data_IF_317095972841
#
_entry.id   IF_317095972841
#
_cell.length_a   1.000
_cell.length_b   1.000
_cell.length_c   1.000
_cell.angle_alpha   90.00
_cell.angle_beta   90.00
_cell.angle_gamma   90.00
#
_symmetry.space_group_name_H-M   'P 1'
#
loop_
_entity.id
_entity.type
_entity.pdbx_description
1 polymer ?
#
# COMPACT_ATOMS: atom_id res chain seq x y z
N UNK A 1 -2.09 63.03 46.92
CA UNK A 1 -1.28 62.94 45.84
C UNK A 1 -0.36 62.05 45.97
N UNK A 2 -0.47 60.51 45.16
CA UNK A 2 -0.66 60.53 44.43
C UNK A 2 -0.64 58.71 44.64
N UNK A 3 -1.65 58.03 43.46
CA UNK A 3 -1.63 56.63 43.54
C UNK A 3 -0.58 56.23 42.63
N UNK A 4 -0.06 54.66 43.72
CA UNK A 4 0.79 54.02 43.32
C UNK A 4 0.06 52.41 42.74
N UNK A 5 -0.64 52.59 41.35
CA UNK A 5 -1.49 51.55 41.29
C UNK A 5 -0.19 50.73 40.17
N UNK A 6 -0.41 49.21 40.75
CA UNK A 6 0.19 47.88 39.92
C UNK A 6 0.14 48.20 38.65
N UNK A 7 1.65 47.78 38.26
CA UNK A 7 1.92 47.81 36.71
C UNK A 7 2.63 46.35 36.34
N UNK A 8 1.95 45.56 36.83
CA UNK A 8 2.36 44.16 35.74
C UNK A 8 1.83 43.19 35.94
N UNK A 9 0.62 43.17 35.61
CA UNK A 9 -0.43 42.26 35.16
C UNK A 9 -1.07 41.59 34.18
N UNK A 10 -0.42 42.46 32.86
CA UNK A 10 -0.50 42.23 31.98
C UNK A 10 0.47 41.56 31.19
N UNK A 11 1.72 41.03 31.88
CA UNK A 11 2.75 40.32 31.36
C UNK A 11 2.83 38.93 30.92
N UNK A 12 1.12 38.30 32.19
CA UNK A 12 0.37 36.58 32.22
C UNK A 12 -0.07 36.74 30.76
N UNK A 13 -0.05 37.61 30.65
CA UNK A 13 -1.58 37.30 29.13
C UNK A 13 -0.50 37.39 28.06
N UNK A 14 0.80 37.86 27.83
CA UNK A 14 1.45 37.70 26.32
C UNK A 14 1.53 36.62 26.39
N UNK A 15 1.78 35.59 26.67
CA UNK A 15 1.59 34.39 26.34
C UNK A 15 0.56 33.71 25.56
N UNK A 16 -0.54 33.85 26.56
CA UNK A 16 -2.28 33.82 25.81
C UNK A 16 -2.26 34.33 24.03
N UNK A 17 -1.88 36.00 24.48
CA UNK A 17 -1.87 36.50 23.35
C UNK A 17 -1.02 36.11 21.91
N UNK A 18 0.48 35.85 22.45
CA UNK A 18 1.31 35.27 21.71
C UNK A 18 0.30 34.18 21.03
N UNK A 19 0.01 33.01 21.93
CA UNK A 19 -0.70 31.65 21.29
C UNK A 19 -1.86 31.86 20.48
N UNK A 20 -2.45 33.03 20.62
CA UNK A 20 -3.91 33.14 20.09
C UNK A 20 -3.71 33.73 18.39
N UNK A 21 -2.65 34.83 18.64
CA UNK A 21 -2.29 35.14 16.95
C UNK A 21 -1.14 33.94 16.20
N UNK A 22 -0.55 33.27 16.66
CA UNK A 22 -0.05 32.04 16.06
C UNK A 22 -1.59 31.38 15.53
N UNK A 23 -2.55 30.92 16.29
CA UNK A 23 -3.11 29.88 16.18
C UNK A 23 -3.86 30.81 14.75
N UNK A 24 -4.45 32.17 14.79
CA UNK A 24 -5.68 32.90 13.93
C UNK A 24 -4.27 33.12 12.90
N UNK A 25 -3.27 33.03 12.59
CA UNK A 25 -2.36 33.11 11.66
C UNK A 25 -2.26 31.47 10.49
N UNK A 26 -1.92 30.47 11.45
CA UNK A 26 -2.01 29.43 10.84
C UNK A 26 -3.64 28.97 10.45
N UNK A 27 -4.80 29.23 11.09
CA UNK A 27 -6.16 29.05 10.76
C UNK A 27 -6.39 30.10 9.35
N UNK A 28 -5.95 31.15 9.26
CA UNK A 28 -5.90 32.10 7.72
C UNK A 28 -5.09 31.35 6.82
N UNK A 29 -4.03 30.81 6.85
CA UNK A 29 -3.28 30.07 6.17
C UNK A 29 -3.32 29.20 5.64
N UNK A 30 -4.18 28.24 6.36
CA UNK A 30 -5.08 27.02 6.18
C UNK A 30 -6.27 26.84 5.35
N UNK A 31 -7.13 28.21 5.55
CA UNK A 31 -8.29 28.99 4.85
C UNK A 31 -7.43 28.99 3.68
N UNK A 32 -6.52 30.03 3.40
CA UNK A 32 -5.77 30.64 2.67
C UNK A 32 -5.29 29.46 0.94
N UNK A 33 -5.17 27.93 1.76
CA UNK A 33 -4.51 26.60 0.82
C UNK A 33 -5.74 26.15 0.67
N UNK A 34 -6.83 26.55 1.07
CA UNK A 34 -7.86 25.65 1.02
C UNK A 34 -8.08 24.43 1.31
N UNK A 35 -7.42 23.82 2.20
CA UNK A 35 -6.67 22.22 2.49
C UNK A 35 -7.36 22.42 4.18
N UNK A 36 -8.54 21.90 4.36
CA UNK A 36 -8.95 21.91 5.74
C UNK A 36 -8.45 21.07 6.76
N UNK A 37 -7.37 19.82 6.10
CA UNK A 37 -6.32 19.04 7.23
C UNK A 37 -5.47 19.43 7.57
N UNK A 38 -4.81 20.46 6.75
CA UNK A 38 -3.42 21.36 7.21
C UNK A 38 -3.36 21.32 8.88
N UNK A 39 -4.39 21.89 9.43
CA UNK A 39 -4.40 21.93 10.85
C UNK A 39 -4.52 21.01 11.93
N UNK A 40 -5.19 19.92 11.61
CA UNK A 40 -5.06 18.57 11.88
C UNK A 40 -3.88 18.12 11.90
N UNK A 41 -3.11 18.01 10.68
CA UNK A 41 -2.19 17.15 10.21
C UNK A 41 -0.68 17.45 10.84
N UNK A 42 -0.64 19.34 10.91
CA UNK A 42 0.36 20.04 11.95
C UNK A 42 0.20 19.69 13.15
N UNK A 43 -0.59 19.25 13.68
CA UNK A 43 -1.06 19.13 15.22
C UNK A 43 -0.36 18.26 15.83
N UNK A 44 -1.32 17.04 14.95
CA UNK A 44 -0.83 15.38 14.54
C UNK A 44 0.60 15.04 14.31
N UNK A 45 1.00 16.01 13.54
CA UNK A 45 2.65 15.90 13.41
C UNK A 45 3.47 15.88 14.86
N UNK A 46 2.87 17.12 14.88
CA UNK A 46 3.78 17.73 16.33
C UNK A 46 3.28 17.04 17.63
N UNK A 47 1.98 16.37 17.64
CA UNK A 47 2.26 15.80 18.90
C UNK A 47 2.42 13.85 18.80
N UNK A 48 2.97 13.28 17.34
CA UNK A 48 3.56 12.45 17.46
C UNK A 48 5.24 12.60 17.49
N UNK A 49 5.35 13.55 17.08
CA UNK A 49 7.11 14.12 17.08
C UNK A 49 6.97 14.21 19.02
N UNK A 50 6.12 14.53 19.65
CA UNK A 50 6.57 14.63 21.13
C UNK A 50 6.46 13.38 21.47
N UNK A 51 5.66 12.35 21.12
CA UNK A 51 5.61 10.97 21.96
C UNK A 51 6.70 10.47 20.98
N UNK A 52 7.55 10.23 20.34
CA UNK A 52 8.18 9.16 20.05
C UNK A 52 9.89 9.23 20.78
N UNK A 53 9.36 9.91 21.44
CA UNK A 53 10.77 9.48 22.90
C UNK A 53 10.52 8.99 23.80
N UNK A 54 10.73 7.26 23.77
CA UNK A 54 10.77 6.58 24.91
C UNK A 54 9.56 5.64 24.86
N UNK A 55 8.68 5.59 24.31
CA UNK A 55 7.80 4.60 24.50
C UNK A 55 7.96 3.20 23.65
N UNK A 56 8.13 2.14 24.06
CA UNK A 56 7.91 1.11 23.29
C UNK A 56 6.81 1.17 22.09
N UNK A 57 7.19 1.05 20.93
CA UNK A 57 6.07 1.65 19.55
C UNK A 57 5.52 -0.03 19.82
N UNK A 58 3.71 -0.12 20.20
CA UNK A 58 3.63 -1.30 19.87
C UNK A 58 3.88 -2.29 18.17
N UNK A 59 3.17 -3.13 17.72
CA UNK A 59 3.25 -4.09 16.90
C UNK A 59 3.39 -3.26 15.79
N UNK A 60 4.12 -3.09 15.00
CA UNK A 60 4.67 -2.34 13.42
C UNK A 60 3.35 -2.87 12.40
N UNK A 61 2.34 -2.09 11.95
CA UNK A 61 1.24 -2.09 10.97
C UNK A 61 1.71 -1.59 9.84
N UNK A 62 1.55 -2.69 8.98
CA UNK A 62 1.99 -2.36 7.38
C UNK A 62 0.76 -2.46 6.59
N UNK A 63 0.30 -1.17 5.77
CA UNK A 63 -1.02 -2.04 4.78
C UNK A 63 0.18 -1.61 3.48
N UNK A 64 -0.24 -2.73 2.84
CA UNK A 64 0.83 -2.61 1.41
C UNK A 64 -0.94 -2.60 0.73
N UNK A 65 -1.12 -1.21 0.01
CA UNK A 65 -2.18 -0.74 -0.92
C UNK A 65 -1.82 -0.83 -2.50
N UNK A 66 -2.58 -1.27 -2.95
CA UNK A 66 -2.33 -1.33 -4.49
C UNK A 66 -3.51 -1.40 -5.80
N UNK A 67 -3.61 -1.72 -6.85
CA UNK A 67 -4.26 -2.04 -7.56
C UNK A 67 -4.08 -3.59 -7.72
N UNK A 68 -5.50 -4.08 -8.79
CA UNK A 68 -5.22 -5.50 -9.29
C UNK A 68 -4.90 -5.81 -10.69
N UNK A 69 -3.14 -6.46 -10.27
CA UNK A 69 -2.34 -7.00 -11.50
C UNK A 69 -1.26 -6.10 -11.34
N UNK A 70 -1.28 -5.42 -10.25
CA UNK A 70 0.13 -4.47 -10.09
C UNK A 70 1.40 -4.83 -9.47
N UNK A 71 1.63 -6.27 -8.87
CA UNK A 71 2.52 -7.28 -8.82
C UNK A 71 2.53 -7.40 -6.85
N UNK A 72 1.63 -6.94 -6.38
CA UNK A 72 1.22 -6.55 -4.97
C UNK A 72 1.12 -8.51 -3.94
N UNK A 73 0.68 -9.37 -4.65
CA UNK A 73 0.87 -10.34 -4.63
C UNK A 73 2.32 -10.97 -4.54
N UNK A 74 3.47 -10.35 -5.25
CA UNK A 74 4.67 -11.01 -5.02
C UNK A 74 5.31 -9.96 -3.77
N UNK A 75 4.79 -8.82 -3.42
CA UNK A 75 5.21 -7.98 -2.41
C UNK A 75 4.58 -8.20 -1.15
N UNK A 76 3.89 -8.33 -1.13
CA UNK A 76 2.93 -9.26 0.05
C UNK A 76 3.84 -10.57 0.47
N UNK A 77 4.21 -11.31 -0.93
CA UNK A 77 4.81 -12.72 -0.31
C UNK A 77 6.49 -12.11 -0.17
N UNK A 78 6.87 -11.34 -0.18
CA UNK A 78 8.02 -11.06 0.36
C UNK A 78 8.02 -9.90 1.59
N UNK A 79 7.08 -9.57 1.93
CA UNK A 79 6.44 -8.68 3.41
C UNK A 79 6.75 -9.65 4.22
N UNK A 80 6.01 -10.52 4.30
CA UNK A 80 5.66 -11.97 5.18
C UNK A 80 7.03 -12.73 5.09
N UNK A 81 8.08 -13.01 4.00
CA UNK A 81 9.14 -13.24 4.12
C UNK A 81 10.35 -12.40 5.23
N UNK A 82 9.82 -11.30 5.78
CA UNK A 82 10.70 -10.35 6.89
C UNK A 82 9.92 -11.45 8.03
N UNK A 83 11.46 -11.19 9.16
CA UNK A 83 10.65 -12.10 10.30
C UNK A 83 9.92 -11.53 11.09
N UNK A 84 9.35 -12.61 12.16
CA UNK A 84 8.60 -12.00 13.20
C UNK A 84 7.13 -10.94 12.68
N UNK A 85 6.39 -12.07 11.40
CA UNK A 85 5.29 -10.64 10.67
C UNK A 85 4.17 -12.22 10.74
N UNK A 86 3.07 -11.47 10.86
CA UNK A 86 1.88 -11.91 10.40
C UNK A 86 1.01 -11.23 9.34
N UNK A 87 0.74 -12.56 8.34
CA UNK A 87 0.29 -11.41 6.87
C UNK A 87 -1.36 -11.86 6.77
N UNK A 88 -2.09 -10.82 6.89
CA UNK A 88 -3.65 -10.62 6.44
C UNK A 88 -3.60 -10.81 4.58
N UNK A 89 -3.95 -11.78 4.11
CA UNK A 89 -3.90 -11.60 2.54
C UNK A 89 -5.52 -11.22 2.24
N UNK A 90 -5.52 -10.02 1.91
CA UNK A 90 -6.94 -9.05 0.87
C UNK A 90 -8.15 -9.06 2.25
N UNK A 91 -8.06 -9.10 3.59
CA UNK A 91 -9.07 -9.45 4.36
C UNK A 91 -10.57 -8.47 3.76
N UNK A 92 -10.49 -7.15 3.04
CA UNK A 92 -11.53 -6.13 2.56
C UNK A 92 -12.23 -7.13 1.52
N UNK A 93 -11.97 -8.30 1.04
CA UNK A 93 -12.44 -8.89 0.67
C UNK A 93 -13.91 -9.48 1.03
N UNK A 94 -13.73 -9.63 2.08
CA UNK A 94 -15.23 -9.69 3.21
C UNK A 94 -16.02 -8.84 3.35
N UNK A 95 -15.77 -7.84 3.12
CA UNK A 95 -17.13 -6.93 2.83
C UNK A 95 -17.50 -6.68 1.16
N UNK A 96 -16.75 -7.41 0.33
CA UNK A 96 -16.96 -7.16 -1.44
C UNK A 96 -15.58 -6.06 -1.72
N UNK A 97 -16.22 -4.83 -2.30
CA UNK A 97 -15.43 -3.90 -2.45
C UNK A 97 -15.48 -2.73 -2.19
N UNK A 98 -15.08 -2.36 -1.36
CA UNK A 98 -15.21 -0.79 -0.58
C UNK A 98 -15.71 0.48 -1.37
N UNK A 99 -14.27 0.50 -2.73
CA UNK A 99 -14.26 1.51 -3.72
C UNK A 99 -15.40 1.12 -4.55
N UNK A 100 -16.33 0.24 -4.82
CA UNK A 100 -17.79 -0.09 -5.62
C UNK A 100 -18.46 0.27 -4.67
N UNK A 101 -18.75 -0.07 -3.39
CA UNK A 101 -20.17 0.30 -2.67
C UNK A 101 -19.96 1.21 -1.57
N UNK A 102 -18.67 1.80 -1.48
CA UNK A 102 -18.60 3.23 -0.68
C UNK A 102 -18.49 3.18 0.89
N UNK A 103 -18.32 1.48 1.04
CA UNK A 103 -18.29 1.49 2.53
C UNK A 103 -16.63 1.81 2.96
N UNK A 104 -16.83 2.46 3.00
CA UNK A 104 -15.01 3.05 3.04
C UNK A 104 -14.70 3.10 4.95
N UNK A 105 -15.71 3.63 5.77
CA UNK A 105 -15.70 3.48 7.01
C UNK A 105 -15.49 1.81 7.63
N UNK A 106 -16.43 1.02 6.96
CA UNK A 106 -16.83 -0.29 7.43
C UNK A 106 -15.07 -1.13 7.28
N UNK A 107 -14.56 -0.42 5.79
CA UNK A 107 -13.04 -1.11 5.59
C UNK A 107 -12.14 -0.60 6.26
N UNK A 108 -12.03 0.81 6.80
CA UNK A 108 -10.85 1.44 8.34
C UNK A 108 -11.39 0.14 9.68
N UNK A 109 -12.77 0.56 9.76
CA UNK A 109 -12.73 -0.38 11.37
C UNK A 109 -12.48 -2.19 10.94
N UNK A 110 -12.70 -2.56 9.55
CA UNK A 110 -12.71 -4.31 9.23
C UNK A 110 -11.02 -4.27 9.43
N UNK A 111 -10.14 -2.90 8.86
CA UNK A 111 -8.79 -3.47 9.30
C UNK A 111 -7.66 -2.54 10.43
N UNK A 112 -8.44 -1.42 11.18
CA UNK A 112 -8.23 -1.87 12.64
C UNK A 112 -8.67 -2.85 13.29
N UNK A 113 -9.65 -3.73 12.81
CA UNK A 113 -9.57 -5.22 13.85
C UNK A 113 -8.84 -6.17 13.70
N UNK A 114 -8.54 -5.76 12.21
CA UNK A 114 -7.45 -6.81 11.67
C UNK A 114 -6.17 -6.89 12.47
N UNK A 115 -5.92 -5.65 12.50
CA UNK A 115 -4.04 -5.04 12.35
C UNK A 115 -4.19 -5.11 14.16
N UNK A 116 -4.98 -4.85 15.01
CA UNK A 116 -4.96 -5.40 16.80
C UNK A 116 -5.34 -7.20 16.52
N UNK A 117 -5.31 -7.65 15.84
CA UNK A 117 -4.94 -9.18 16.06
C UNK A 117 -6.34 -9.64 16.56
N UNK A 118 -8.00 -8.93 16.20
CA UNK A 118 -9.02 -8.80 17.33
C UNK A 118 -10.13 -9.92 15.82
N UNK A 119 -9.69 -10.57 15.17
CA UNK A 119 -10.82 -11.40 14.20
C UNK A 119 -11.51 -11.61 14.72
N UNK A 120 -11.21 -12.49 15.96
CA UNK A 120 -12.74 -12.78 16.88
C UNK A 120 -14.12 -11.95 16.95
N UNK A 121 -13.90 -10.48 17.05
CA UNK A 121 -14.81 -9.81 16.90
C UNK A 121 -15.83 -9.28 15.87
N UNK A 122 -14.94 -9.87 14.44
CA UNK A 122 -16.22 -9.71 13.28
C UNK A 122 -16.46 -10.91 12.90
N UNK A 123 -18.11 -10.45 13.47
CA UNK A 123 -18.75 -11.58 12.87
C UNK A 123 -18.96 -12.35 11.59
N UNK A 124 -19.12 -13.09 11.36
CA UNK A 124 -19.51 -13.89 9.88
C UNK A 124 -17.76 -14.06 9.48
N UNK A 125 -16.69 -13.28 9.83
CA UNK A 125 -15.37 -12.88 9.04
C UNK A 125 -14.68 -14.44 8.69
N UNK A 126 -14.25 -15.40 9.56
CA UNK A 126 -13.62 -16.56 9.25
C UNK A 126 -14.64 -17.74 9.26
N UNK A 127 -15.99 -18.16 9.37
CA UNK A 127 -16.87 -18.72 8.38
C UNK A 127 -16.81 -17.67 7.00
N UNK A 128 -16.64 -16.75 6.71
CA UNK A 128 -17.03 -16.70 5.39
C UNK A 128 -15.58 -16.68 4.87
N UNK A 129 -14.16 -16.74 5.08
CA UNK A 129 -13.06 -17.45 4.54
C UNK A 129 -12.84 -18.74 4.40
N UNK A 130 -13.34 -19.27 5.83
CA UNK A 130 -13.32 -21.24 5.21
C UNK A 130 -14.44 -21.32 3.99
N UNK A 131 -15.74 -20.96 3.93
CA UNK A 131 -16.62 -21.49 2.95
C UNK A 131 -15.73 -20.87 1.63
N UNK A 132 -15.67 -19.78 1.67
CA UNK A 132 -14.52 -18.94 0.08
C UNK A 132 -12.93 -19.54 0.21
N UNK A 133 -12.50 -20.44 0.75
CA UNK A 133 -11.05 -21.43 0.36
C UNK A 133 -10.32 -20.73 -0.98
N UNK A 134 -11.16 -20.96 -1.94
CA UNK A 134 -10.69 -20.78 -3.57
C UNK A 134 -9.65 -18.85 -3.25
N UNK A 135 -10.50 -18.48 -2.91
CA UNK A 135 -9.18 -16.94 -2.62
C UNK A 135 -8.28 -17.38 -1.57
N UNK A 136 -7.86 -18.37 -0.61
CA UNK A 136 -6.90 -18.77 -0.09
C UNK A 136 -6.22 -17.60 0.76
N UNK A 137 -7.15 -17.00 1.25
CA UNK A 137 -6.74 -16.05 2.29
C UNK A 137 -6.06 -16.04 3.67
N UNK A 138 -6.66 -17.25 4.09
CA UNK A 138 -5.41 -17.21 5.71
C UNK A 138 -4.56 -18.31 5.37
N UNK A 139 -4.36 -18.69 3.55
CA UNK A 139 -3.92 -20.12 3.23
C UNK A 139 -2.42 -19.48 2.76
N UNK A 140 -2.63 -17.78 2.34
CA UNK A 140 -1.78 -17.40 2.26
C UNK A 140 -0.72 -16.48 3.04
N UNK A 141 -1.31 -16.68 3.88
CA UNK A 141 -0.43 -16.53 5.25
C UNK A 141 0.61 -17.70 5.62
N UNK A 142 1.79 -17.62 4.84
CA UNK A 142 2.48 -18.74 4.89
C UNK A 142 2.62 -19.87 6.00
N UNK A 143 3.38 -18.68 7.25
CA UNK A 143 4.15 -19.47 8.22
C UNK A 143 2.70 -20.05 9.32
N UNK A 144 1.86 -18.81 9.28
CA UNK A 144 0.40 -19.20 10.33
C UNK A 144 -0.14 -20.10 9.35
N UNK A 145 -0.48 -20.75 8.24
CA UNK A 145 -1.07 -22.17 7.41
C UNK A 145 -0.02 -22.70 8.12
N UNK A 146 1.31 -22.95 7.75
CA UNK A 146 2.04 -24.20 8.03
C UNK A 146 2.09 -25.01 9.51
N UNK A 147 1.97 -24.04 10.23
CA UNK A 147 1.89 -24.07 11.44
C UNK A 147 0.60 -24.42 12.24
N UNK A 148 -0.85 -23.95 12.12
CA UNK A 148 -1.92 -24.30 12.21
C UNK A 148 -2.28 -25.77 11.75
N UNK A 149 -1.69 -25.91 10.41
CA UNK A 149 -1.98 -27.23 9.67
C UNK A 149 -0.91 -28.71 10.04
N UNK A 150 -0.43 -28.46 10.93
CA UNK A 150 0.57 -29.14 11.58
C UNK A 150 -0.30 -29.94 12.82
N UNK A 151 -0.77 -29.38 13.61
CA UNK A 151 -1.79 -29.42 15.07
C UNK A 151 -2.92 -29.93 14.49
N UNK A 152 -4.26 -29.48 13.85
CA UNK A 152 -5.63 -30.11 13.51
C UNK A 152 -6.14 -29.09 12.75
N UNK A 153 -6.96 -29.53 11.46
CA UNK A 153 -7.06 -29.27 10.09
C UNK A 153 -8.14 -27.87 10.73
N UNK A 154 -9.13 -28.16 11.01
CA UNK A 154 -9.77 -27.14 12.02
C UNK A 154 -9.62 -26.11 12.77
N UNK A 155 -8.26 -25.74 13.00
CA UNK A 155 -7.15 -25.04 14.19
C UNK A 155 -7.28 -23.97 13.03
N UNK A 156 -6.80 -24.04 11.84
CA UNK A 156 -6.84 -22.90 10.46
C UNK A 156 -7.50 -21.72 10.63
N UNK A 157 -8.89 -21.80 11.69
CA UNK A 157 -9.86 -20.90 10.87
C UNK A 157 -10.29 -20.84 11.96
N UNK A 158 -9.96 -21.27 13.36
CA UNK A 158 -10.48 -21.20 15.13
C UNK A 158 -9.86 -19.45 15.32
N UNK A 159 -10.98 -18.54 15.72
CA UNK A 159 -10.65 -17.35 16.19
C UNK A 159 -9.72 -17.06 17.39
N UNK A 160 -9.41 -17.82 17.84
CA UNK A 160 -8.91 -17.39 19.46
C UNK A 160 -7.43 -17.91 18.69
N UNK A 161 -7.21 -18.87 18.21
CA UNK A 161 -6.02 -19.38 17.22
C UNK A 161 -5.31 -18.31 16.37
N UNK A 162 -6.18 -18.10 15.71
CA UNK A 162 -5.82 -16.43 14.70
C UNK A 162 -5.01 -15.65 15.43
N UNK A 163 -6.26 -14.95 16.26
CA UNK A 163 -6.01 -14.21 17.21
C UNK A 163 -4.53 -13.68 18.00
N UNK A 164 -4.66 -15.24 19.14
CA UNK A 164 -3.01 -15.28 19.78
C UNK A 164 -1.62 -15.40 18.73
N UNK A 165 -2.06 -16.38 17.72
CA UNK A 165 -0.94 -16.22 16.94
C UNK A 165 -0.63 -15.24 16.53
N UNK A 166 -1.40 -14.67 16.18
CA UNK A 166 -0.91 -13.02 15.50
C UNK A 166 -0.47 -12.22 16.36
N UNK A 167 -1.21 -11.99 17.72
CA UNK A 167 -0.25 -11.20 18.95
C UNK A 167 1.07 -11.79 19.54
N UNK A 168 1.18 -12.69 18.75
CA UNK A 168 2.85 -13.28 18.74
C UNK A 168 3.78 -12.62 17.86
N UNK A 169 3.06 -11.70 17.03
CA UNK A 169 3.95 -11.04 16.18
C UNK A 169 4.65 -10.08 16.13
N UNK A 170 5.64 -9.17 15.95
CA UNK A 170 5.93 -7.82 16.35
C UNK A 170 5.40 -6.99 15.11
N UNK A 171 5.19 -7.68 13.99
CA UNK A 171 4.37 -7.11 12.71
C UNK A 171 3.67 -7.58 12.40
N UNK A 172 2.40 -6.95 11.91
CA UNK A 172 1.18 -7.25 11.21
C UNK A 172 1.08 -6.87 9.98
N UNK A 173 1.30 -7.49 9.05
CA UNK A 173 1.16 -6.54 7.46
C UNK A 173 -0.17 -7.34 6.83
N UNK A 174 -1.04 -6.25 6.36
CA UNK A 174 -2.11 -6.41 5.88
C UNK A 174 -1.92 -5.90 4.10
N UNK A 175 -2.48 -6.57 3.01
CA UNK A 175 -2.56 -6.72 1.88
C UNK A 175 -3.47 -6.52 1.00
N UNK A 176 -3.81 -5.56 0.59
CA UNK A 176 -5.18 -5.23 -0.20
C UNK A 176 -5.00 -4.60 -1.42
N UNK A 177 -5.86 -4.93 -2.53
CA UNK A 177 -6.54 -4.42 -3.53
C UNK A 177 -7.65 -3.78 -3.83
N UNK A 178 -8.28 -3.34 -3.07
CA UNK A 178 -10.09 -2.85 -2.98
C UNK A 178 -9.87 -1.70 -2.04
N UNK A 179 -8.87 -1.12 -1.65
CA UNK A 179 -8.67 0.30 -1.05
C UNK A 179 -8.05 1.39 -1.74
N UNK A 180 -8.58 2.72 -1.90
CA UNK A 180 -8.07 3.57 -2.58
C UNK A 180 -6.55 4.40 -1.76
N UNK A 181 -5.87 5.66 -2.03
CA UNK A 181 -4.58 5.56 -1.28
C UNK A 181 -5.22 6.65 -0.38
N UNK A 182 -6.13 7.44 -0.90
CA UNK A 182 -6.86 8.40 -0.18
C UNK A 182 -7.65 7.75 1.32
N UNK A 183 -8.19 7.08 0.75
CA UNK A 183 -8.81 5.96 2.09
C UNK A 183 -8.11 5.22 3.16
N UNK A 184 -7.07 4.67 2.23
CA UNK A 184 -6.04 4.34 3.57
C UNK A 184 -4.90 5.52 4.20
N UNK A 185 -5.13 6.18 3.81
CA UNK A 185 -4.59 7.82 4.77
C UNK A 185 -4.91 8.13 5.76
N UNK A 186 -6.75 7.78 5.75
CA UNK A 186 -7.21 8.55 6.73
C UNK A 186 -7.25 7.31 8.26
N UNK A 187 -6.74 6.10 7.61
CA UNK A 187 -6.07 5.37 8.80
C UNK A 187 -5.14 6.10 9.72
N UNK A 188 -4.29 6.80 9.14
CA UNK A 188 -2.99 8.16 10.29
C UNK A 188 -4.10 8.78 11.07
N UNK A 189 -5.42 8.74 10.43
CA UNK A 189 -6.05 10.54 11.57
C UNK A 189 -6.91 9.65 12.90
N UNK A 190 -7.89 8.40 11.72
CA UNK A 190 -8.88 7.84 12.40
C UNK A 190 -8.36 6.82 13.29
N UNK A 191 -6.88 6.34 13.26
CA UNK A 191 -6.74 5.28 13.95
C UNK A 191 -5.36 5.53 14.46
N UNK A 192 -4.84 6.72 15.12
CA UNK A 192 -3.68 7.42 15.72
C UNK A 192 -2.68 6.12 16.39
N UNK A 193 -3.55 5.29 17.37
CA UNK A 193 -2.85 4.63 17.80
C UNK A 193 -2.07 2.56 17.34
N UNK A 194 -2.26 3.08 15.88
CA UNK A 194 -1.76 2.37 14.89
C UNK A 194 0.12 3.06 14.93
N UNK A 195 0.80 1.81 14.93
CA UNK A 195 2.02 2.08 14.30
C UNK A 195 2.34 1.81 13.20
N UNK A 196 1.69 2.61 12.09
CA UNK A 196 1.22 2.62 10.76
C UNK A 196 1.95 2.85 9.59
N UNK A 197 2.78 1.99 8.95
CA UNK A 197 3.30 2.29 7.66
C UNK A 197 2.68 1.73 6.34
N UNK A 198 2.33 2.94 5.45
CA UNK A 198 1.48 2.34 4.19
C UNK A 198 2.71 2.51 3.33
N UNK A 199 2.24 1.05 2.51
CA UNK A 199 3.11 1.09 1.20
C UNK A 199 2.19 1.14 -0.02
N UNK A 200 3.20 2.04 -1.06
CA UNK A 200 1.39 2.10 -2.24
C UNK A 200 2.72 1.81 -3.10
N UNK A 201 1.97 0.29 -3.43
CA UNK A 201 2.72 -0.12 -4.79
C UNK A 201 2.29 0.35 -6.37
N UNK A 202 2.87 1.02 -7.31
CA UNK A 202 1.94 1.25 -8.28
C UNK A 202 2.96 0.17 -9.43
N UNK A 203 2.25 0.11 -10.65
CA UNK A 203 2.86 -0.31 -11.53
C UNK A 203 2.24 0.27 -12.97
N UNK A 204 3.01 0.26 -14.35
CA UNK A 204 2.56 0.87 -15.57
C UNK A 204 1.03 0.57 -15.45
N UNK A 205 0.14 1.53 -16.33
CA UNK A 205 -0.91 1.18 -16.25
C UNK A 205 -1.73 0.35 -17.38
N UNK A 206 -0.85 0.48 -18.04
CA UNK A 206 -0.55 -0.67 -19.62
C UNK A 206 -0.36 -2.15 -19.51
N UNK A 207 0.29 -2.01 -18.38
CA UNK A 207 1.13 -2.94 -17.95
C UNK A 207 -0.04 -4.49 -17.26
N UNK A 208 -0.72 -3.28 -16.39
CA UNK A 208 -1.74 -3.67 -15.42
C UNK A 208 -3.02 -3.88 -15.92
N UNK A 209 -3.42 -3.38 -17.47
CA UNK A 209 -4.75 -3.43 -17.67
C UNK A 209 -4.40 -4.84 -18.92
N UNK A 210 -3.35 -4.89 -19.65
CA UNK A 210 -2.72 -6.08 -20.44
C UNK A 210 -2.93 -7.20 -19.30
N UNK A 211 -2.37 -7.63 -18.24
CA UNK A 211 -3.02 -8.93 -17.21
C UNK A 211 -4.24 -8.60 -17.41
N UNK A 212 -5.05 -7.83 -17.07
CA UNK A 212 -6.45 -8.03 -16.23
C UNK A 212 -7.29 -8.16 -17.73
N UNK A 213 -7.21 -8.76 -18.98
CA UNK A 213 -7.38 -9.27 -20.10
C UNK A 213 -7.20 -10.17 -20.23
N UNK A 214 -6.33 -10.97 -19.81
CA UNK A 214 -5.61 -12.62 -19.97
C UNK A 214 -6.67 -13.36 -19.29
N UNK A 215 -7.01 -14.43 -19.42
CA UNK A 215 -7.54 -15.44 -19.11
C UNK A 215 -6.39 -15.90 -17.49
N UNK A 216 -7.09 -16.61 -16.44
CA UNK A 216 -8.26 -16.62 -15.91
C UNK A 216 -8.92 -15.16 -15.41
N UNK A 217 -8.06 -13.82 -14.79
CA UNK A 217 -8.41 -12.68 -14.62
C UNK A 217 -9.23 -12.11 -15.15
N UNK A 218 -9.86 -11.84 -16.60
CA UNK A 218 -10.78 -11.05 -17.28
C UNK A 218 -11.89 -12.00 -16.89
N UNK A 219 -11.56 -13.12 -16.06
CA UNK A 219 -13.31 -14.18 -15.78
C UNK A 219 -13.74 -12.67 -14.66
N UNK A 220 -13.11 -12.73 -13.58
CA UNK A 220 -13.67 -11.68 -12.58
C UNK A 220 -13.31 -10.40 -12.58
N UNK A 221 -12.31 -9.80 -13.21
CA UNK A 221 -12.10 -8.15 -13.41
C UNK A 221 -13.21 -7.49 -14.50
N UNK A 222 -13.91 -8.24 -15.30
CA UNK A 222 -14.94 -8.01 -16.37
C UNK A 222 -16.25 -7.90 -15.40
N UNK A 223 -16.27 -7.45 -14.51
CA UNK A 223 -17.05 -7.56 -13.07
C UNK A 223 -17.13 -6.53 -12.22
N UNK A 224 -15.91 -6.24 -12.48
CA UNK A 224 -15.25 -5.05 -11.66
C UNK A 224 -15.42 -3.69 -12.35
N UNK A 225 -16.21 -2.49 -12.31
CA UNK A 225 -15.53 -1.26 -12.81
C UNK A 225 -14.23 -0.89 -12.79
N UNK A 226 -13.54 -0.96 -11.73
CA UNK A 226 -12.06 -0.66 -11.21
C UNK A 226 -11.00 -1.34 -11.81
N UNK A 227 -11.25 -2.52 -12.33
CA UNK A 227 -10.39 -3.55 -12.91
C UNK A 227 -10.45 -3.56 -14.57
N UNK A 228 -12.08 -3.91 -14.82
CA UNK A 228 -12.42 -3.72 -16.30
C UNK A 228 -11.93 -1.98 -17.15
N UNK A 229 -12.57 -0.83 -16.58
CA UNK A 229 -12.59 0.31 -16.88
C UNK A 229 -11.38 1.01 -17.21
N UNK A 230 -10.96 1.13 -18.09
CA UNK A 230 -9.33 1.81 -18.37
C UNK A 230 -9.08 3.31 -17.24
N UNK A 231 -10.23 4.38 -18.06
CA UNK A 231 -10.73 5.31 -17.36
C UNK A 231 -10.63 5.67 -16.48
N UNK A 232 -11.76 4.75 -15.34
CA UNK A 232 -12.07 4.53 -13.95
C UNK A 232 -10.19 4.27 -13.06
N UNK A 233 -10.24 3.29 -13.98
CA UNK A 233 -8.56 2.93 -13.43
C UNK A 233 -7.68 4.03 -13.23
N UNK A 234 -7.06 4.65 -14.48
CA UNK A 234 -6.73 5.91 -14.37
C UNK A 234 -6.71 7.15 -13.91
N UNK A 235 -8.31 7.84 -13.62
CA UNK A 235 -9.02 8.42 -13.15
C UNK A 235 -8.36 8.20 -11.29
N UNK A 236 -8.48 7.17 -10.97
CA UNK A 236 -8.11 7.01 -9.55
C UNK A 236 -6.55 6.54 -9.12
N UNK A 237 -5.72 6.32 -10.23
CA UNK A 237 -4.15 6.46 -10.10
C UNK A 237 -4.00 7.89 -9.98
N UNK A 238 -4.78 8.79 -10.72
CA UNK A 238 -4.65 9.99 -10.96
C UNK A 238 -4.99 11.28 -9.44
N UNK A 239 -5.87 10.77 -9.02
CA UNK A 239 -6.42 11.02 -7.46
C UNK A 239 -4.99 10.18 -6.36
N UNK A 240 -5.06 8.99 -6.48
CA UNK A 240 -4.10 8.48 -5.61
C UNK A 240 -2.03 9.18 -5.35
N UNK A 241 -1.49 9.81 -7.12
CA UNK A 241 -0.77 10.37 -6.87
C UNK A 241 -0.88 12.05 -6.10
N UNK A 242 -2.06 12.08 -6.62
CA UNK A 242 -2.17 13.74 -5.67
C UNK A 242 -2.48 13.53 -4.07
N UNK A 243 -2.71 12.57 -3.42
CA UNK A 243 -2.71 12.19 -2.22
C UNK A 243 -1.24 11.69 -1.67
N UNK A 244 -0.45 10.96 -2.86
CA UNK A 244 0.87 10.64 -2.25
C UNK A 244 1.97 11.73 -2.27
N UNK A 245 1.46 12.65 -3.21
CA UNK A 245 2.20 13.96 -2.82
C UNK A 245 2.56 14.81 -1.73
N UNK A 246 1.07 14.59 -1.16
CA UNK A 246 0.97 15.28 0.31
C UNK A 246 1.71 14.25 1.40
N UNK A 247 1.21 12.80 1.29
CA UNK A 247 1.93 12.06 2.35
C UNK A 247 3.33 12.10 2.31
N UNK A 248 4.18 12.04 0.40
CA UNK A 248 5.48 12.19 0.81
C UNK A 248 6.08 13.54 1.45
N UNK A 249 5.43 14.61 1.71
CA UNK A 249 5.70 15.67 2.30
C UNK A 249 5.52 15.53 3.76
N UNK A 250 4.58 15.01 4.30
CA UNK A 250 3.47 15.29 5.57
C UNK A 250 4.04 13.82 6.38
N UNK A 251 4.43 12.69 5.36
CA UNK A 251 4.45 11.35 6.57
C UNK A 251 5.62 10.70 5.75
N UNK A 252 7.06 11.13 5.40
CA UNK A 252 7.84 10.44 4.73
C UNK A 252 8.53 9.13 5.27
N UNK A 253 8.87 9.02 6.72
CA UNK A 253 9.03 7.82 7.61
C UNK A 253 8.02 7.26 7.66
N UNK A 254 6.69 7.29 7.24
CA UNK A 254 5.73 6.68 7.27
C UNK A 254 4.68 6.13 6.36
N UNK A 255 5.27 6.48 5.18
CA UNK A 255 4.75 6.13 3.53
C UNK A 255 5.70 6.11 2.56
N UNK A 256 5.54 5.03 2.11
CA UNK A 256 6.73 4.50 0.79
C UNK A 256 5.83 4.34 -0.40
N UNK A 257 6.20 4.67 -1.62
CA UNK A 257 6.00 4.10 -2.61
C UNK A 257 6.66 3.24 -3.58
N UNK A 258 6.38 2.07 -4.13
CA UNK A 258 6.96 1.43 -5.08
C UNK A 258 6.68 1.35 -6.34
N UNK A 259 7.59 1.16 -7.18
CA UNK A 259 7.07 1.14 -8.49
C UNK A 259 7.93 -0.52 -8.81
N UNK A 260 6.88 -1.01 -9.32
CA UNK A 260 6.20 -2.36 -9.96
C UNK A 260 7.63 -2.65 -10.92
N UNK A 261 8.06 -1.42 -11.74
CA UNK A 261 9.05 -2.47 -12.75
C UNK A 261 10.56 -2.31 -12.22
N UNK A 262 10.64 -1.10 -11.18
CA UNK A 262 11.68 -0.61 -10.51
C UNK A 262 11.97 -2.47 -9.37
N UNK A 263 11.40 -3.05 -8.92
CA UNK A 263 11.63 -3.95 -7.90
C UNK A 263 11.67 -5.37 -9.16
N UNK A 264 11.02 -5.27 -10.10
CA UNK A 264 11.19 -6.48 -11.13
C UNK A 264 12.89 -5.90 -11.63
N UNK A 265 13.06 -4.76 -12.30
CA UNK A 265 14.76 -4.95 -12.56
C UNK A 265 15.29 -4.82 -11.54
N UNK A 266 15.53 -4.42 -10.28
CA UNK A 266 16.47 -4.56 -9.24
C UNK A 266 15.55 -4.93 -8.33
N UNK A 267 15.38 -6.42 -8.53
CA UNK A 267 14.97 -7.20 -7.04
C UNK A 267 15.40 -6.55 -5.34
N UNK A 268 17.26 -6.52 -5.68
CA UNK A 268 17.53 -6.62 -4.34
C UNK A 268 17.33 -5.05 -3.80
N UNK A 269 18.28 -4.00 -4.57
CA UNK A 269 18.26 -3.26 -4.45
C UNK A 269 16.71 -2.38 -3.93
N UNK A 270 16.09 -2.68 -4.45
CA UNK A 270 14.46 -2.00 -4.08
C UNK A 270 14.24 -2.60 -3.01
N UNK A 271 14.26 -3.94 -2.46
CA UNK A 271 14.11 -4.49 -1.26
C UNK A 271 15.10 -4.05 -0.36
N UNK A 272 16.45 -3.45 -0.22
CA UNK A 272 16.96 -3.16 0.98
C UNK A 272 16.11 -1.72 0.88
N UNK A 273 16.02 -1.06 0.25
CA UNK A 273 15.13 0.65 0.30
C UNK A 273 13.48 0.09 1.15
N UNK A 274 13.05 -0.50 0.38
CA UNK A 274 11.49 -1.40 2.00
C UNK A 274 12.13 -1.95 2.99
N UNK A 275 13.15 -2.66 2.96
CA UNK A 275 13.40 -3.24 4.42
C UNK A 275 13.92 -2.57 5.54
N UNK A 276 14.51 -1.38 4.74
CA UNK A 276 15.20 -0.26 5.37
C UNK A 276 13.81 0.62 6.05
N UNK A 277 12.92 0.72 4.94
CA UNK A 277 11.53 1.56 5.45
C UNK A 277 10.95 0.99 6.29
N UNK A 278 10.62 -0.08 7.07
CA UNK A 278 10.35 -0.86 7.93
C UNK A 278 11.05 -1.35 9.29
N UNK A 279 12.21 -0.41 9.17
CA UNK A 279 12.90 -0.48 10.51
C UNK A 279 14.16 -0.76 10.54
N UNK A 280 14.52 -2.12 9.38
CA UNK A 280 15.61 -3.37 9.59
C UNK A 280 17.21 -2.76 9.25
N UNK A 281 17.91 -2.91 10.15
CA UNK A 281 18.95 -1.99 9.84
C UNK A 281 19.74 -2.53 8.46
N UNK A 282 19.72 -3.83 7.98
CA UNK A 282 19.90 -4.86 6.87
C UNK A 282 19.07 -5.90 6.22
N UNK A 283 18.98 -6.37 5.30
CA UNK A 283 18.37 -7.25 4.55
C UNK A 283 18.76 -8.63 5.22
N UNK A 284 17.42 -8.92 5.69
CA UNK A 284 17.22 -10.17 6.48
C UNK A 284 17.64 -11.61 5.60
N UNK A 285 18.36 -12.56 6.08
CA UNK A 285 18.76 -13.75 5.25
C UNK A 285 17.44 -14.15 4.82
N UNK A 286 16.23 -14.85 5.26
CA UNK A 286 15.34 -14.93 4.83
C UNK A 286 14.78 -14.06 3.80
N UNK A 287 14.69 -12.95 3.80
CA UNK A 287 14.09 -11.91 2.23
C UNK A 287 15.00 -12.30 1.33
N UNK A 288 16.32 -12.57 1.79
CA UNK A 288 17.29 -12.61 0.60
C UNK A 288 17.21 -14.02 -0.07
N UNK A 289 16.65 -14.79 0.53
CA UNK A 289 16.19 -16.25 0.17
C UNK A 289 14.83 -16.57 -0.80
N UNK A 290 14.51 -15.52 -0.02
CA UNK A 290 13.13 -15.34 -0.97
C UNK A 290 13.50 -14.56 -1.77
N UNK A 291 14.04 -13.53 -2.41
CA UNK A 291 14.76 -13.16 -3.49
C UNK A 291 14.94 -13.97 -4.57
N UNK A 292 15.92 -14.72 -3.83
CA UNK A 292 17.16 -15.53 -4.76
C UNK A 292 15.88 -16.90 -5.33
N UNK A 293 14.79 -17.30 -4.52
CA UNK A 293 14.15 -18.31 -5.11
C UNK A 293 13.04 -17.45 -6.07
N UNK A 294 12.52 -16.41 -5.45
CA UNK A 294 11.22 -15.94 -6.49
C UNK A 294 11.58 -15.20 -7.96
N UNK A 295 12.97 -14.28 -7.44
CA UNK A 295 13.11 -13.27 -9.19
C UNK A 295 13.88 -14.14 -10.10
N UNK A 296 14.70 -15.51 -9.70
CA UNK A 296 15.53 -16.24 -10.63
C UNK A 296 15.18 -17.01 -11.72
N UNK A 297 15.78 -16.99 -12.40
CA UNK A 297 15.40 -18.29 -13.73
C UNK A 297 15.17 -19.86 -13.68
N UNK A 298 16.51 -20.14 -12.18
CA UNK A 298 16.70 -21.50 -11.65
C UNK A 298 15.73 -22.48 -11.16
N UNK A 299 15.40 -23.84 -12.10
CA UNK A 299 14.54 -24.73 -12.92
C UNK A 299 12.95 -24.28 -13.15
N UNK A 300 12.37 -25.54 -13.37
CA UNK A 300 11.32 -25.17 -13.66
C UNK A 300 10.23 -24.20 -12.71
N UNK A 301 9.86 -23.08 -13.36
CA UNK A 301 9.00 -22.47 -12.83
C UNK A 301 7.33 -22.82 -12.46
N UNK A 302 7.31 -24.00 -13.87
CA UNK A 302 6.10 -24.55 -13.79
C UNK A 302 6.06 -25.63 -12.67
N UNK A 303 6.81 -26.65 -12.35
CA UNK A 303 6.94 -26.79 -10.87
C UNK A 303 6.93 -26.46 -9.40
N UNK A 304 7.43 -25.19 -9.92
CA UNK A 304 7.59 -23.88 -8.44
C UNK A 304 5.92 -23.52 -8.23
N UNK A 305 5.52 -23.26 -9.28
CA UNK A 305 3.85 -22.45 -8.99
C UNK A 305 3.15 -23.26 -9.03
N UNK A 306 2.89 -24.88 -8.97
CA UNK A 306 2.24 -25.89 -8.68
C UNK A 306 1.91 -26.45 -7.31
N UNK A 307 3.04 -25.83 -6.45
CA UNK A 307 2.96 -26.15 -5.16
C UNK A 307 2.55 -25.28 -4.13
N UNK A 308 2.59 -24.20 -5.05
CA UNK A 308 1.43 -22.79 -4.33
C UNK A 308 -0.13 -23.07 -5.01
N UNK A 309 -0.38 -24.22 -5.14
CA UNK A 309 -1.82 -24.08 -5.61
C UNK A 309 -3.02 -23.35 -6.04
N UNK A 310 -1.65 -22.54 -6.38
CA UNK A 310 -2.95 -21.35 -7.48
C UNK A 310 -2.81 -21.17 -9.07
N UNK A 311 -3.03 -20.47 -9.72
CA UNK A 311 -2.97 -20.63 -11.51
C UNK A 311 -2.03 -19.95 -11.43
N UNK A 312 -1.32 -20.19 -12.83
CA UNK A 312 -0.11 -19.62 -13.13
C UNK A 312 0.02 -17.88 -13.14
N UNK A 313 -1.25 -17.50 -13.54
CA UNK A 313 -1.48 -15.96 -12.95
C UNK A 313 -1.11 -15.41 -11.74
N UNK A 314 -1.14 -15.93 -10.90
CA UNK A 314 -0.97 -15.49 -9.30
C UNK A 314 -0.03 -15.73 -8.54
N UNK A 315 0.63 -16.82 -9.27
CA UNK A 315 1.62 -17.33 -8.94
C UNK A 315 3.12 -15.58 -8.62
N UNK A 316 4.14 -16.01 -8.04
CA UNK A 316 4.81 -15.07 -7.49
C UNK A 316 6.27 -15.79 -7.80
N UNK A 317 6.61 -16.64 -8.23
CA UNK A 317 7.56 -17.22 -9.16
C UNK A 317 7.68 -16.81 -10.59
N UNK A 318 8.50 -16.39 -11.05
CA UNK A 318 9.23 -15.60 -12.30
C UNK A 318 10.34 -15.08 -12.74
N UNK A 319 10.49 -14.93 -13.71
CA UNK A 319 11.50 -14.04 -14.43
C UNK A 319 10.73 -12.71 -14.13
N UNK A 320 11.40 -11.41 -13.26
CA UNK A 320 10.49 -10.50 -12.72
C UNK A 320 10.76 -9.17 -13.86
N UNK A 321 11.85 -9.28 -14.55
CA UNK A 321 12.08 -8.54 -15.56
C UNK A 321 11.32 -8.57 -16.67
N UNK A 322 11.23 -9.80 -17.42
CA UNK A 322 10.69 -10.01 -18.40
C UNK A 322 9.14 -9.99 -18.54
N UNK A 323 8.98 -10.33 -16.85
CA UNK A 323 7.37 -10.50 -16.82
C UNK A 323 6.59 -9.09 -16.79
N UNK A 324 7.33 -7.80 -16.06
CA UNK A 324 7.31 -6.07 -16.06
C UNK A 324 7.25 -6.06 -17.47
N UNK A 325 7.76 -6.25 -18.28
CA UNK A 325 7.83 -5.64 -19.91
C UNK A 325 7.10 -6.23 -20.82
N UNK A 326 6.40 -7.49 -20.80
CA UNK A 326 6.03 -8.39 -21.61
C UNK A 326 4.82 -7.85 -22.22
N UNK A 327 3.98 -6.38 -21.86
CA UNK A 327 2.61 -6.55 -22.44
C UNK A 327 3.22 -5.41 -24.11
N UNK A 328 4.66 -4.56 -23.68
CA UNK A 328 5.03 -3.93 -24.56
C UNK A 328 5.63 -4.89 -25.90
N UNK A 329 4.73 -6.08 -25.98
CA UNK A 329 5.29 -6.78 -27.18
C UNK A 329 3.91 -7.55 -27.30
N UNK A 330 2.91 -7.91 -26.45
CA UNK A 330 1.50 -8.35 -26.68
C UNK A 330 0.46 -6.92 -26.84
N UNK A 331 0.53 -6.25 -26.69
CA UNK A 331 -0.52 -5.37 -26.78
C UNK A 331 -0.29 -4.49 -28.29
N UNK A 332 -1.53 -4.50 -29.17
CA UNK A 332 -1.33 -3.45 -30.19
C UNK A 332 -1.22 -2.28 -29.97
N UNK A 333 -0.29 -1.74 -31.18
CA UNK A 333 -0.43 -0.07 -30.82
C UNK A 333 -1.60 0.57 -30.68
N UNK A 334 -2.15 0.59 -31.29
CA UNK A 334 -4.05 1.17 -30.97
C UNK A 334 -4.35 0.86 -30.20
N UNK A 335 -4.19 -0.25 -29.25
CA UNK A 335 -4.82 -0.12 -28.04
C UNK A 335 -3.54 0.67 -26.65
N UNK A 336 -2.64 0.62 -26.84
CA UNK A 336 -1.59 1.42 -26.05
C UNK A 336 -1.51 2.97 -26.70
N UNK A 337 -1.85 3.42 -27.71
CA UNK A 337 -2.33 4.63 -27.68
C UNK A 337 -3.81 5.08 -26.57
N UNK A 338 -4.88 4.66 -27.32
CA UNK A 338 -5.83 4.42 -26.76
C UNK A 338 -5.80 4.51 -25.44
N UNK A 339 -5.25 4.01 -24.58
CA UNK A 339 -4.55 3.84 -22.81
C UNK A 339 -3.78 4.76 -22.44
N UNK A 340 -2.65 5.29 -23.44
CA UNK A 340 -2.10 6.15 -22.89
C UNK A 340 -3.15 7.47 -22.92
N UNK A 341 -3.99 7.98 -24.14
CA UNK A 341 -4.66 8.64 -23.88
C UNK A 341 -5.67 9.10 -22.46
N UNK A 342 -6.15 7.79 -21.93
CA UNK A 342 -7.13 7.78 -20.64
C UNK A 342 -6.21 8.22 -19.67
N UNK A 343 -4.38 7.94 -19.59
CA UNK A 343 -4.51 7.51 -18.40
C UNK A 343 -2.76 9.02 -18.91
N UNK A 344 -2.75 9.98 -19.37
CA UNK A 344 -1.86 10.98 -19.86
C UNK A 344 -1.62 11.40 -17.93
N UNK A 345 -2.24 11.76 -17.41
CA UNK A 345 -1.36 12.16 -15.99
C UNK A 345 -0.97 11.67 -15.38
N UNK A 346 -1.66 10.51 -14.78
CA UNK A 346 -1.19 8.78 -14.32
C UNK A 346 0.18 9.00 -14.73
N UNK A 347 0.55 8.80 -16.02
CA UNK A 347 1.51 8.02 -16.58
C UNK A 347 2.42 8.94 -16.56
N UNK A 348 2.59 10.06 -16.66
CA UNK A 348 3.61 11.24 -15.52
C UNK A 348 3.54 11.07 -14.78
N UNK A 349 2.79 11.32 -13.80
CA UNK A 349 2.74 11.49 -12.39
C UNK A 349 3.68 10.29 -11.47
N UNK A 350 3.48 8.60 -12.51
CA UNK A 350 3.98 7.87 -11.96
C UNK A 350 5.51 7.62 -13.00
N UNK A 351 5.95 8.75 -13.44
CA UNK A 351 7.32 8.59 -14.28
C UNK A 351 7.32 7.63 -15.28
N UNK A 352 6.04 7.40 -16.07
CA UNK A 352 6.59 7.00 -17.04
C UNK A 352 6.06 7.29 -18.43
N UNK A 353 6.77 6.86 -19.79
CA UNK A 353 6.45 7.64 -21.16
C UNK A 353 5.67 7.32 -21.85
N UNK A 354 5.09 7.99 -22.40
CA UNK A 354 4.28 7.92 -23.97
C UNK A 354 4.80 6.86 -25.15
N UNK A 355 4.62 6.29 -25.85
CA UNK A 355 4.96 5.59 -27.13
C UNK A 355 4.45 6.15 -28.16
N UNK A 356 5.25 6.73 -29.04
CA UNK A 356 4.70 7.16 -30.50
C UNK A 356 4.22 6.42 -31.54
N UNK A 357 5.33 5.22 -31.84
CA UNK A 357 5.63 4.05 -32.94
C UNK A 357 5.68 3.06 -32.04
N UNK A 358 4.95 1.93 -33.09
CA UNK A 358 5.23 0.45 -33.49
C UNK A 358 6.63 0.20 -32.76
N UNK A 359 7.98 1.24 -33.13
CA UNK A 359 8.95 0.56 -33.02
C UNK A 359 9.61 0.89 -31.40
N UNK A 360 9.81 2.26 -31.39
CA UNK A 360 9.42 3.05 -29.69
C UNK A 360 9.27 1.67 -28.45
N UNK A 361 7.87 1.40 -28.98
CA UNK A 361 7.10 0.31 -27.96
C UNK A 361 7.67 -0.72 -27.52
N UNK A 362 7.98 -1.59 -29.28
CA UNK A 362 9.08 -2.65 -29.18
C UNK A 362 10.16 -2.54 -28.64
N UNK A 363 11.24 -1.62 -29.06
CA UNK A 363 12.65 -1.63 -28.22
C UNK A 363 12.51 -0.92 -27.19
N UNK A 364 11.81 -0.19 -26.78
CA UNK A 364 12.27 0.64 -25.52
C UNK A 364 11.61 0.52 -23.87
N UNK A 365 12.34 0.29 -23.08
CA UNK A 365 11.63 0.45 -21.79
C UNK A 365 11.32 2.21 -21.86
N UNK A 366 10.48 2.38 -21.54
CA UNK A 366 10.34 3.92 -21.51
C UNK A 366 9.47 5.01 -20.22
N UNK A 367 10.50 4.93 -19.00
CA UNK A 367 10.32 5.63 -18.27
C UNK A 367 10.91 6.05 -16.99
N UNK A 368 11.39 6.89 -16.51
CA UNK A 368 12.33 7.84 -15.66
C UNK A 368 13.56 6.39 -14.87
N UNK A 369 14.30 6.61 -15.14
CA UNK A 369 15.35 5.56 -13.90
C UNK A 369 15.67 6.01 -12.61
N UNK A 370 14.96 7.21 -12.18
CA UNK A 370 14.88 7.16 -10.80
C UNK A 370 13.78 7.96 -10.44
N UNK A 371 12.69 7.35 -10.16
CA UNK A 371 11.02 7.21 -9.69
C UNK A 371 10.55 8.18 -9.05
N UNK A 372 11.91 8.82 -7.56
CA UNK A 372 11.65 9.57 -6.71
C UNK A 372 11.36 10.88 -7.06
N UNK A 373 13.04 11.06 -8.33
CA UNK A 373 12.83 12.16 -9.01
C UNK A 373 11.78 12.87 -9.66
N UNK A 374 10.88 12.03 -10.33
CA UNK A 374 9.96 11.48 -11.51
C UNK A 374 8.91 12.18 -10.46
N UNK A 375 8.67 11.61 -9.33
CA UNK A 375 7.61 11.74 -8.46
C UNK A 375 7.04 13.42 -7.87
N UNK A 376 8.55 13.22 -7.31
CA UNK A 376 8.86 15.09 -6.80
C UNK A 376 9.19 16.31 -7.99
N UNK A 377 8.85 15.64 -9.30
CA UNK A 377 9.07 16.67 -10.55
C UNK A 377 6.94 16.89 -10.32
N UNK A 378 6.63 15.94 -10.50
CA UNK A 378 5.14 15.80 -10.65
C UNK A 378 4.77 16.43 -9.24
N UNK A 379 4.92 16.16 -8.23
CA UNK A 379 4.06 17.13 -7.26
C UNK A 379 4.59 18.43 -7.17
N UNK A 380 5.79 18.74 -7.91
CA UNK A 380 6.05 20.50 -7.58
C UNK A 380 5.19 21.01 -8.70
N UNK A 381 4.69 20.35 -9.85
CA UNK A 381 4.10 20.68 -10.82
C UNK A 381 2.45 20.91 -11.09
N UNK A 382 2.11 20.07 -9.58
CA UNK A 382 0.80 19.98 -9.38
C UNK A 382 0.30 20.20 -7.80
#
# INVERSE_FOLDING_TARGET
MQNHFSSYRWRRYVPFLVFATVVAIVQLYAIAIKDPHFIKNAIQTLSNTKNRGNETLGPLHVLLVSYARTGSSFVGDLLQSVPDTFYHFEPLHFISNPVLNSSFDDARVLLNKVFNCNVSSIKGYLPWIQLHKEYMKLKRSLNYWKECSKKKKNLCFNASFVDSTCRKHKTVIVKTIRLKLREASELFLTHPNLNLKIIYLMRDPRGSINSRMKFPVSMWCKKDPMCSNPKYYCDSLAEDMKVACGLLKDRPEDFLIIRYEDLALDPFGTTDRLVKFLGMPSMPRDVEIFLKTHTSVIGSVREKYRTQGVDYAYSTFRNSSITAMSWRQQMSFKRVTQLQNYCQTTLTGMGYYPYYTVSNLRSNVNFDKNNDDAIRSYCSAN
#
